data_IF_721083264776
#
_entry.id   IF_721083264776
#
_cell.length_a   1.000
_cell.length_b   1.000
_cell.length_c   1.000
_cell.angle_alpha   90.00
_cell.angle_beta   90.00
_cell.angle_gamma   90.00
#
_symmetry.space_group_name_H-M   'P 1'
#
loop_
_entity.id
_entity.type
_entity.pdbx_description
1 polymer ?
#
# COMPACT_ATOMS: atom_id res chain seq x y z
N UNK A 1 91.26 -18.00 38.47
CA UNK A 1 91.00 -18.54 37.00
C UNK A 1 90.63 -17.49 36.74
N UNK A 2 91.45 -17.61 34.72
CA UNK A 2 91.14 -16.68 34.06
C UNK A 2 90.34 -16.08 33.36
N UNK A 3 90.36 -14.67 33.08
CA UNK A 3 89.02 -13.82 32.16
C UNK A 3 88.92 -14.06 31.09
N UNK A 4 87.80 -13.85 30.34
CA UNK A 4 87.55 -13.53 28.75
C UNK A 4 86.03 -12.42 28.29
N UNK A 5 86.01 -11.28 28.96
CA UNK A 5 86.45 -9.73 27.52
C UNK A 5 85.79 -10.41 26.11
N UNK A 6 84.78 -8.53 26.33
CA UNK A 6 84.51 -8.51 24.75
C UNK A 6 83.26 -8.80 24.22
N UNK A 7 82.23 -8.00 24.28
CA UNK A 7 82.32 -6.67 23.39
C UNK A 7 82.16 -6.80 22.31
N UNK A 8 80.73 -6.67 21.33
CA UNK A 8 80.43 -5.70 20.28
C UNK A 8 79.19 -4.86 19.87
N UNK A 9 79.08 -3.82 19.61
CA UNK A 9 77.74 -2.95 19.15
C UNK A 9 77.05 -3.58 18.39
N UNK A 10 75.60 -3.77 17.93
CA UNK A 10 74.62 -3.40 16.61
C UNK A 10 73.26 -2.95 17.35
N UNK A 11 72.87 -1.83 16.71
CA UNK A 11 72.18 -0.83 16.31
C UNK A 11 71.24 -0.83 16.14
N UNK A 12 70.05 -0.36 16.50
CA UNK A 12 69.07 0.15 15.35
C UNK A 12 68.02 -1.34 14.97
N UNK A 13 66.87 -1.00 15.04
CA UNK A 13 65.57 -0.13 14.97
C UNK A 13 64.15 -0.16 15.68
N UNK A 14 63.79 0.74 16.18
CA UNK A 14 62.47 0.70 16.92
C UNK A 14 61.27 0.37 16.28
N UNK A 15 60.42 -0.72 16.81
CA UNK A 15 58.67 0.21 17.33
C UNK A 15 58.14 -0.22 18.58
N UNK A 16 58.16 0.24 19.82
CA UNK A 16 57.21 0.31 20.58
C UNK A 16 55.91 0.17 20.21
N UNK A 17 55.20 -0.77 20.36
CA UNK A 17 53.54 -0.43 21.30
C UNK A 17 53.05 -0.98 22.33
N UNK A 18 52.57 -0.70 23.62
CA UNK A 18 52.05 -1.04 24.31
C UNK A 18 50.35 -1.58 24.03
N UNK A 19 50.06 -2.61 24.64
CA UNK A 19 48.81 -2.40 25.63
C UNK A 19 47.48 -3.85 24.97
N UNK A 20 46.93 -3.88 26.76
CA UNK A 20 45.40 -4.30 26.66
C UNK A 20 44.88 -5.73 25.92
N UNK A 21 44.84 -6.75 27.46
CA UNK A 21 43.63 -8.03 27.32
C UNK A 21 42.39 -7.31 26.92
N UNK A 22 41.88 -7.92 26.17
CA UNK A 22 40.41 -7.73 26.10
C UNK A 22 39.54 -8.91 26.52
N UNK A 23 38.86 -8.39 27.55
CA UNK A 23 37.58 -9.56 28.30
C UNK A 23 36.78 -9.54 27.19
N UNK A 24 36.63 -11.01 26.77
CA UNK A 24 35.10 -11.28 25.88
C UNK A 24 34.26 -11.08 26.78
N UNK A 25 33.01 -10.22 26.35
CA UNK A 25 32.00 -9.35 26.90
C UNK A 25 31.39 -10.52 25.92
N UNK A 26 30.62 -10.98 25.93
CA UNK A 26 29.44 -12.06 25.53
C UNK A 26 28.35 -11.16 24.89
N UNK A 27 28.23 -10.00 23.85
CA UNK A 27 27.52 -9.81 23.26
C UNK A 27 25.89 -10.60 23.77
N UNK A 28 25.26 -9.99 24.79
CA UNK A 28 23.97 -10.61 24.84
C UNK A 28 23.28 -10.10 23.11
N UNK A 29 22.68 -10.89 22.65
CA UNK A 29 21.83 -10.61 21.18
C UNK A 29 20.76 -10.28 21.53
N UNK A 30 20.50 -9.00 21.47
CA UNK A 30 19.23 -8.16 21.28
C UNK A 30 18.33 -8.70 20.42
N UNK A 31 17.03 -9.41 21.13
CA UNK A 31 16.34 -10.05 20.48
C UNK A 31 15.82 -9.36 18.85
N UNK A 32 16.21 -10.28 17.50
CA UNK A 32 16.08 -9.47 16.23
C UNK A 32 14.35 -9.41 16.85
N UNK A 33 13.60 -7.83 16.77
CA UNK A 33 12.25 -7.79 16.55
C UNK A 33 11.86 -8.17 15.68
N UNK A 34 10.48 -9.59 15.45
CA UNK A 34 10.14 -9.70 14.57
C UNK A 34 9.23 -8.94 13.88
N UNK A 35 9.49 -8.16 13.76
CA UNK A 35 8.05 -7.38 12.39
C UNK A 35 7.29 -8.22 11.93
N UNK A 36 6.29 -8.40 12.92
CA UNK A 36 4.92 -8.99 12.39
C UNK A 36 4.67 -8.36 11.18
N UNK A 37 4.07 -9.19 10.30
CA UNK A 37 3.83 -8.58 9.47
C UNK A 37 2.23 -8.55 9.19
N UNK A 38 1.99 -7.52 10.34
CA UNK A 38 0.51 -7.10 10.99
C UNK A 38 -0.54 -6.19 9.45
N UNK A 39 -1.20 -7.37 9.36
CA UNK A 39 -2.21 -6.84 8.00
C UNK A 39 -2.95 -5.78 8.63
N UNK A 40 -2.85 -4.49 8.04
CA UNK A 40 -4.29 -3.35 8.74
C UNK A 40 -5.23 -3.41 7.71
N UNK A 41 -6.34 -3.79 8.49
CA UNK A 41 -8.01 -3.66 7.86
C UNK A 41 -8.26 -2.14 7.71
N UNK A 42 -8.78 -1.54 6.76
CA UNK A 42 -9.79 -0.12 7.17
C UNK A 42 -10.93 -0.64 6.55
N UNK A 43 -12.04 -0.37 6.90
CA UNK A 43 -13.32 -0.57 6.69
C UNK A 43 -14.12 0.91 6.53
N UNK A 44 -14.71 1.50 5.21
CA UNK A 44 -15.50 2.33 5.58
C UNK A 44 -16.94 2.15 4.32
N UNK A 45 -17.73 2.85 4.61
CA UNK A 45 -19.07 2.90 3.23
C UNK A 45 -18.82 4.32 2.71
N UNK A 46 -18.83 3.70 1.36
CA UNK A 46 -18.57 4.66 0.73
C UNK A 46 -20.38 4.93 -0.64
N UNK A 47 -20.71 6.39 -0.79
CA UNK A 47 -21.77 6.68 -0.77
C UNK A 47 -21.42 7.90 -1.70
N UNK A 48 -21.92 7.04 -3.56
CA UNK A 48 -21.93 7.77 -4.52
C UNK A 48 -22.17 9.19 -4.06
N UNK A 49 -21.78 10.36 -4.50
CA UNK A 49 -22.73 11.22 -4.89
C UNK A 49 -22.56 11.89 -6.28
N UNK A 50 -21.53 11.47 -7.36
CA UNK A 50 -21.42 12.10 -8.38
C UNK A 50 -20.99 10.33 -9.29
N UNK A 51 -22.14 10.24 -10.07
CA UNK A 51 -21.41 9.03 -11.28
C UNK A 51 -22.12 9.79 -12.87
N UNK A 52 -21.33 10.54 -13.46
CA UNK A 52 -21.54 10.48 -15.10
C UNK A 52 -21.21 9.18 -16.00
N UNK A 53 -21.60 8.88 -16.93
CA UNK A 53 -21.22 8.16 -18.23
C UNK A 53 -20.85 8.94 -19.25
N UNK A 54 -20.19 8.51 -20.30
CA UNK A 54 -19.77 8.99 -21.57
C UNK A 54 -20.12 7.78 -22.57
N UNK A 55 -20.83 7.49 -22.85
CA UNK A 55 -21.03 6.71 -24.04
C UNK A 55 -20.86 6.47 -25.32
N UNK A 56 -19.60 5.51 -26.05
CA UNK A 56 -19.35 5.87 -26.88
C UNK A 56 -20.95 5.97 -28.48
N UNK A 57 -21.37 5.07 -27.98
CA UNK A 57 -22.90 4.42 -28.66
C UNK A 57 -24.29 4.94 -27.83
N UNK A 58 -24.91 5.82 -27.96
CA UNK A 58 -26.23 5.76 -27.63
C UNK A 58 -26.93 4.54 -27.13
N UNK A 59 -27.65 4.18 -25.95
CA UNK A 59 -28.71 3.58 -25.89
C UNK A 59 -27.86 1.56 -25.88
N UNK A 60 -27.14 1.49 -26.13
CA UNK A 60 -25.74 0.29 -25.73
C UNK A 60 -24.49 0.37 -24.83
N UNK A 61 -24.44 -0.95 -23.74
CA UNK A 61 -22.91 -0.68 -23.08
C UNK A 61 -21.68 -0.89 -24.10
N UNK A 62 -20.89 -0.07 -24.43
CA UNK A 62 -19.92 -0.37 -25.46
C UNK A 62 -18.74 -0.21 -24.84
N UNK A 63 -17.90 -0.94 -25.71
CA UNK A 63 -16.71 -1.01 -25.17
C UNK A 63 -16.19 0.43 -25.85
N UNK A 64 -15.41 1.12 -24.86
CA UNK A 64 -14.67 2.36 -25.14
C UNK A 64 -15.85 3.38 -24.16
N UNK A 65 -16.96 2.59 -23.49
CA UNK A 65 -17.97 3.71 -22.45
C UNK A 65 -16.89 3.97 -21.52
N UNK A 66 -17.25 5.61 -20.71
CA UNK A 66 -16.25 5.75 -19.47
C UNK A 66 -17.20 6.30 -19.26
N UNK A 67 -16.54 5.82 -17.23
CA UNK A 67 -17.51 6.33 -16.17
C UNK A 67 -16.30 7.71 -15.46
N UNK A 68 -16.69 8.34 -14.82
CA UNK A 68 -16.26 9.31 -13.62
C UNK A 68 -17.17 9.14 -12.54
N UNK A 69 -16.49 8.93 -11.35
CA UNK A 69 -17.31 8.61 -10.15
C UNK A 69 -16.58 9.45 -8.85
N UNK A 70 -17.51 9.84 -8.34
CA UNK A 70 -17.13 10.84 -6.65
C UNK A 70 -18.23 10.10 -5.52
N UNK A 71 -17.51 9.36 -4.64
CA UNK A 71 -18.16 8.67 -3.15
C UNK A 71 -17.69 9.82 -2.27
N UNK A 72 -18.59 9.86 -0.98
CA UNK A 72 -17.56 10.54 0.10
C UNK A 72 -18.17 9.12 0.90
N UNK A 73 -16.62 9.18 1.87
CA UNK A 73 -16.22 8.16 2.39
C UNK A 73 -16.62 8.32 4.18
N UNK A 74 -17.27 7.03 4.76
CA UNK A 74 -18.16 7.28 5.82
C UNK A 74 -17.36 6.29 6.60
N UNK A 75 -17.11 6.67 8.11
CA UNK A 75 -16.61 5.46 8.87
C UNK A 75 -17.94 4.80 9.57
N UNK A 76 -18.13 4.01 10.69
CA UNK A 76 -18.68 2.83 11.12
C UNK A 76 -20.19 3.95 11.95
N UNK A 77 -19.76 5.25 12.59
CA UNK A 77 -20.11 6.21 13.06
C UNK A 77 -20.99 6.92 12.30
N UNK A 78 -20.90 6.87 10.48
CA UNK A 78 -21.36 8.00 9.63
C UNK A 78 -20.56 9.17 9.49
N UNK A 79 -19.82 9.55 10.83
CA UNK A 79 -18.92 10.15 10.28
C UNK A 79 -18.17 10.44 8.96
N UNK A 80 -18.14 11.48 8.24
CA UNK A 80 -17.47 11.51 6.92
C UNK A 80 -15.64 11.64 7.02
N UNK A 81 -15.03 10.81 6.37
CA UNK A 81 -13.92 9.89 6.48
C UNK A 81 -12.70 10.60 5.71
N UNK A 82 -13.27 10.59 4.53
CA UNK A 82 -12.77 11.15 3.10
C UNK A 82 -13.66 11.34 1.77
N UNK A 83 -12.80 10.74 0.51
CA UNK A 83 -14.15 10.14 -0.59
C UNK A 83 -12.78 9.43 -1.79
N UNK A 84 -13.63 9.46 -2.65
CA UNK A 84 -13.21 8.66 -3.80
C UNK A 84 -13.06 9.06 -4.89
N UNK A 85 -12.28 9.19 -5.55
CA UNK A 85 -12.51 9.79 -7.37
C UNK A 85 -12.13 8.94 -7.90
N UNK A 86 -13.09 7.95 -9.35
CA UNK A 86 -12.66 6.97 -9.99
C UNK A 86 -12.89 7.45 -11.36
N UNK A 87 -11.73 6.76 -12.05
CA UNK A 87 -12.29 7.29 -13.85
C UNK A 87 -12.08 5.38 -14.45
N UNK A 88 -13.39 5.08 -15.28
CA UNK A 88 -13.53 4.02 -15.68
C UNK A 88 -13.40 3.80 -17.01
N UNK A 89 -13.20 2.97 -18.03
CA UNK A 89 -13.02 2.38 -19.57
C UNK A 89 -13.78 1.13 -19.62
N UNK A 90 -14.84 1.17 -20.40
CA UNK A 90 -15.62 -0.24 -20.29
C UNK A 90 -14.36 -0.91 -21.56
N UNK A 91 -14.22 -2.23 -20.75
CA UNK A 91 -13.28 -3.03 -22.27
C UNK A 91 -13.87 -4.28 -22.41
N UNK A 92 -15.27 -4.59 -22.09
CA UNK A 92 -16.23 -5.48 -23.06
C UNK A 92 -17.52 -4.88 -22.34
N UNK A 93 -18.22 -4.81 -22.96
CA UNK A 93 -20.06 -4.59 -23.62
C UNK A 93 -20.66 -5.21 -23.47
N UNK A 94 -22.08 -5.33 -23.78
CA UNK A 94 -22.92 -6.37 -23.98
C UNK A 94 -23.51 -7.08 -22.57
N UNK A 95 -23.61 -7.84 -22.59
CA UNK A 95 -24.66 -8.74 -21.20
C UNK A 95 -23.13 -9.23 -20.17
N UNK A 96 -21.98 -9.10 -20.58
CA UNK A 96 -20.95 -9.76 -19.22
C UNK A 96 -19.96 -8.42 -19.65
N UNK A 97 -20.69 -7.25 -19.19
CA UNK A 97 -19.84 -6.04 -19.46
C UNK A 97 -18.35 -6.22 -18.15
N UNK A 98 -17.54 -5.45 -18.72
CA UNK A 98 -16.68 -5.28 -17.82
C UNK A 98 -16.27 -3.87 -18.18
N UNK A 99 -15.53 -3.27 -17.12
CA UNK A 99 -14.69 -1.80 -17.30
C UNK A 99 -13.53 -2.15 -16.40
N UNK A 100 -12.66 -1.58 -16.54
CA UNK A 100 -10.78 -1.67 -16.27
C UNK A 100 -11.19 0.25 -15.37
N UNK A 101 -11.18 0.14 -14.10
CA UNK A 101 -11.34 1.10 -13.37
C UNK A 101 -9.34 1.77 -12.90
N UNK A 102 -9.00 2.95 -12.62
CA UNK A 102 -8.36 3.71 -11.57
C UNK A 102 -9.11 4.07 -10.85
N UNK A 103 -8.58 4.47 -9.35
CA UNK A 103 -9.64 5.13 -8.30
C UNK A 103 -8.53 5.21 -7.62
N UNK A 104 -8.95 6.57 -7.05
CA UNK A 104 -7.95 7.22 -5.73
C UNK A 104 -8.83 7.55 -4.51
N UNK A 105 -8.27 6.71 -3.42
CA UNK A 105 -8.84 6.97 -1.83
C UNK A 105 -7.98 8.18 -1.39
N UNK A 106 -8.75 9.07 -1.07
CA UNK A 106 -8.76 10.24 0.01
C UNK A 106 -8.60 9.88 1.41
N UNK A 107 -7.83 9.54 1.98
CA UNK A 107 -8.49 9.16 4.01
C UNK A 107 -6.87 10.26 4.62
N UNK A 108 -8.02 10.31 6.12
CA UNK A 108 -6.90 10.88 6.75
C UNK A 108 -5.36 10.49 6.56
N UNK A 109 -4.69 11.14 6.87
CA UNK A 109 -2.79 10.52 6.82
C UNK A 109 -2.48 10.53 4.78
N UNK A 110 -3.23 10.29 4.30
CA UNK A 110 -2.77 10.27 2.86
C UNK A 110 -3.61 10.06 1.64
N UNK A 111 -3.17 9.70 0.45
CA UNK A 111 -3.85 8.83 -0.35
C UNK A 111 -3.22 7.56 -0.23
N UNK A 112 -4.48 6.92 -1.17
CA UNK A 112 -4.20 5.33 -2.38
C UNK A 112 -4.69 5.39 -3.55
N UNK A 113 -3.69 4.52 -4.62
CA UNK A 113 -4.14 4.69 -5.59
C UNK A 113 -4.56 3.17 -5.83
N UNK A 114 -5.60 2.59 -6.48
CA UNK A 114 -5.79 1.33 -6.40
C UNK A 114 -6.57 1.34 -8.55
N UNK A 115 -6.38 -0.06 -8.55
CA UNK A 115 -6.73 -0.45 -10.49
C UNK A 115 -7.07 -1.53 -9.71
N UNK A 116 -8.32 -2.06 -10.97
CA UNK A 116 -8.55 -3.14 -11.39
C UNK A 116 -10.09 -3.35 -12.29
N UNK A 117 -10.44 -4.64 -12.39
CA UNK A 117 -11.32 -4.63 -13.75
C UNK A 117 -12.75 -5.02 -12.98
N UNK A 118 -13.78 -4.45 -12.87
CA UNK A 118 -15.04 -4.62 -12.26
C UNK A 118 -15.91 -4.94 -13.38
N UNK A 119 -15.91 -5.74 -13.16
CA UNK A 119 -17.14 -7.31 -13.61
C UNK A 119 -18.69 -7.13 -13.57
N UNK A 120 -19.68 -7.12 -14.57
CA UNK A 120 -21.04 -7.01 -14.17
C UNK A 120 -21.29 -5.78 -13.03
N UNK A 121 -20.74 -4.74 -13.75
CA UNK A 121 -20.44 -3.22 -13.04
C UNK A 121 -22.13 -2.21 -13.41
N UNK A 122 -22.96 -2.94 -14.55
CA UNK A 122 -24.52 -2.69 -14.12
C UNK A 122 -25.03 -2.69 -12.84
N UNK A 123 -25.26 -4.07 -12.55
CA UNK A 123 -25.33 -4.87 -11.52
C UNK A 123 -25.15 -4.44 -10.09
N UNK A 124 -23.86 -3.73 -10.38
CA UNK A 124 -23.40 -3.52 -9.16
C UNK A 124 -22.61 -4.49 -8.58
N UNK A 125 -21.67 -5.72 -9.22
CA UNK A 125 -21.60 -6.60 -8.40
C UNK A 125 -19.83 -6.27 -7.70
N UNK A 126 -19.64 -7.17 -6.87
CA UNK A 126 -18.74 -6.93 -5.84
C UNK A 126 -17.04 -7.58 -6.73
N UNK A 127 -16.43 -6.95 -6.06
CA UNK A 127 -14.99 -6.55 -7.04
C UNK A 127 -14.02 -6.21 -5.91
N UNK A 128 -12.32 -6.79 -6.20
CA UNK A 128 -11.03 -6.48 -5.68
C UNK A 128 -10.70 -5.51 -6.63
N UNK A 129 -9.66 -4.73 -6.19
CA UNK A 129 -8.81 -3.57 -6.62
C UNK A 129 -7.65 -4.32 -6.10
N UNK A 130 -6.62 -3.69 -6.86
CA UNK A 130 -4.81 -3.82 -6.37
C UNK A 130 -4.54 -2.20 -5.68
N UNK A 131 -3.92 -2.33 -4.63
CA UNK A 131 -3.18 -1.26 -4.35
C UNK A 131 -1.76 -0.62 -4.72
N UNK A 132 -2.04 0.32 -5.90
CA UNK A 132 -0.97 0.50 -6.37
C UNK A 132 0.46 1.29 -5.97
N UNK A 133 -0.38 1.83 -5.28
CA UNK A 133 0.51 3.48 -4.77
C UNK A 133 0.31 4.16 -3.74
N UNK A 134 0.32 4.83 -3.44
CA UNK A 134 -0.45 6.04 -1.80
C UNK A 134 0.60 7.00 -1.71
N UNK A 135 0.15 7.96 -0.75
CA UNK A 135 1.41 8.63 -0.24
C UNK A 135 1.26 9.26 1.29
N UNK A 136 2.27 9.51 1.88
CA UNK A 136 1.57 10.37 3.59
C UNK A 136 2.05 8.88 3.81
N UNK A 137 1.09 8.57 5.01
CA UNK A 137 1.12 7.24 5.70
C UNK A 137 0.83 5.74 5.30
N UNK A 138 0.39 6.46 3.92
CA UNK A 138 0.17 5.30 2.97
C UNK A 138 1.27 5.15 1.79
N UNK A 139 2.28 5.83 1.74
CA UNK A 139 3.31 6.05 0.92
C UNK A 139 4.16 4.59 0.58
N UNK A 140 3.93 3.45 1.20
CA UNK A 140 4.70 1.82 1.06
C UNK A 140 3.34 1.45 1.21
N UNK A 141 2.14 1.41 0.77
CA UNK A 141 0.83 0.48 0.91
C UNK A 141 0.53 -0.32 -0.35
N UNK A 142 0.44 -1.87 0.06
CA UNK A 142 0.23 -2.50 -0.97
C UNK A 142 -1.02 -3.41 -0.41
N UNK A 143 -1.53 -4.29 -1.00
CA UNK A 143 -2.48 -5.26 -1.13
C UNK A 143 -3.89 -4.61 -1.94
N UNK A 144 -4.69 -4.92 -0.89
CA UNK A 144 -6.12 -4.70 -1.99
C UNK A 144 -7.48 -4.44 -1.66
N UNK A 145 -8.30 -4.13 -2.34
CA UNK A 145 -9.61 -3.50 -1.72
C UNK A 145 -10.66 -4.26 -2.26
N UNK A 146 -11.94 -4.78 -1.21
CA UNK A 146 -12.24 -5.56 -1.30
C UNK A 146 -13.36 -4.31 -1.61
N UNK A 147 -14.84 -4.76 -2.56
CA UNK A 147 -16.11 -4.02 -2.22
C UNK A 147 -17.06 -4.71 -2.27
N UNK A 148 -17.77 -4.78 -1.62
CA UNK A 148 -19.37 -4.87 -1.57
C UNK A 148 -20.64 -3.75 -1.95
N UNK A 149 -21.80 -4.42 -2.33
CA UNK A 149 -22.54 -3.57 -2.70
C UNK A 149 -23.98 -3.56 -1.85
N UNK A 150 -24.50 -2.55 -1.09
CA UNK A 150 -24.92 -2.67 0.29
C UNK A 150 -26.01 -1.71 -0.27
N UNK A 151 -26.31 -1.00 -1.00
CA UNK A 151 -27.63 -0.38 -1.92
C UNK A 151 -27.36 0.21 -3.04
N UNK A 152 -28.48 0.33 -3.52
CA UNK A 152 -28.48 0.92 -5.04
C UNK A 152 -29.48 1.68 -4.91
N UNK A 153 -30.07 1.73 -4.14
CA UNK A 153 -31.24 2.64 -3.79
C UNK A 153 -31.54 3.71 -2.75
N UNK A 154 -32.03 4.33 -1.91
CA UNK A 154 -32.30 5.42 -3.55
C UNK A 154 -30.63 6.16 -3.79
N UNK A 155 -29.69 5.58 -3.11
CA UNK A 155 -28.04 5.99 -4.18
C UNK A 155 -27.20 4.78 -3.75
N UNK A 156 -26.52 4.49 -4.51
CA UNK A 156 -25.24 3.87 -4.54
C UNK A 156 -24.63 3.76 -3.38
N UNK A 157 -23.90 2.14 -2.55
CA UNK A 157 -23.73 2.56 -1.29
C UNK A 157 -22.79 1.41 -1.72
N UNK A 158 -21.82 0.77 -1.17
CA UNK A 158 -20.70 0.05 -0.83
C UNK A 158 -20.02 0.64 0.41
N UNK A 159 -19.48 -0.95 0.65
CA UNK A 159 -18.61 -1.03 1.76
C UNK A 159 -17.26 -1.23 1.32
N UNK A 160 -16.20 -0.53 1.36
CA UNK A 160 -14.83 -0.62 0.93
C UNK A 160 -14.19 -1.65 2.29
N UNK A 161 -13.69 -2.74 1.88
CA UNK A 161 -12.67 -3.54 2.94
C UNK A 161 -11.08 -3.44 2.37
N UNK A 162 -10.24 -2.14 2.82
CA UNK A 162 -9.12 -2.02 2.27
C UNK A 162 -7.71 -3.24 3.00
N UNK A 163 -7.16 -3.89 2.57
CA UNK A 163 -6.67 -4.77 2.94
C UNK A 163 -4.94 -4.37 3.05
N UNK A 164 -4.02 -3.50 3.51
CA UNK A 164 -2.98 -2.79 3.22
C UNK A 164 -1.84 -4.62 4.09
N UNK A 165 -0.77 -4.66 3.32
CA UNK A 165 -0.16 -5.82 3.61
C UNK A 165 1.23 -5.69 3.77
#
# INVERSE_FOLDING_TARGET
MRPIRAACLGAATLATLLACTPVAAAATDTGSAQAGNTTRIITVLAEVQQLTRFPVAPGSVSQGDQVVVRSDLFDAAHNKVGETHGTCTTTRGGVDEAEQCVVTYVLPGGQLTVQGLYFNYLDQGPFDNAITGGTGEYKKARGWVHSDTIATTPKVVRRFTIHLV
#
